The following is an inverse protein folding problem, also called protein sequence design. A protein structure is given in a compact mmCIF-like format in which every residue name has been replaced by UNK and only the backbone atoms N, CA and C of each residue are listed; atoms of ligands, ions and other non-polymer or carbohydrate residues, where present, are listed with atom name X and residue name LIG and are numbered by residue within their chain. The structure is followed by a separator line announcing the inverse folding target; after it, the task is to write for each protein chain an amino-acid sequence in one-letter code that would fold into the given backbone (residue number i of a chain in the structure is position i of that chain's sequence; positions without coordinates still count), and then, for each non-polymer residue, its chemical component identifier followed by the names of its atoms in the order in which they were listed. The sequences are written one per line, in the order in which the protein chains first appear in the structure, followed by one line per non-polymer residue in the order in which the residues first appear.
data_IF_942474545962
#
_entry.id   IF_942474545962
#
_cell.length_a   1.000
_cell.length_b   1.000
_cell.length_c   1.000
_cell.angle_alpha   90.00
_cell.angle_beta   90.00
_cell.angle_gamma   90.00
#
_symmetry.space_group_name_H-M   'P 1'
#
loop_
_entity.id
_entity.type
_entity.pdbx_description
1 polymer ?
#
# COMPACT_ATOMS: atom_id res chain seq x y z
N UNK A 1 -19.53 -26.78 50.26
CA UNK A 1 -19.95 -25.71 48.95
C UNK A 1 -19.90 -25.41 47.50
N UNK A 2 -20.80 -26.44 46.65
CA UNK A 2 -21.37 -26.11 45.43
C UNK A 2 -20.80 -25.11 45.03
N UNK A 3 -20.44 -24.75 44.19
CA UNK A 3 -21.13 -24.10 42.95
C UNK A 3 -19.97 -24.35 41.57
N UNK A 4 -20.34 -24.97 40.76
CA UNK A 4 -19.94 -25.20 39.09
C UNK A 4 -20.60 -24.02 38.70
N UNK A 5 -19.47 -23.46 37.85
CA UNK A 5 -19.50 -22.20 37.71
C UNK A 5 -20.10 -22.31 36.08
N UNK A 6 -20.69 -22.50 35.03
CA UNK A 6 -20.95 -23.26 33.83
C UNK A 6 -20.54 -21.80 32.82
N UNK A 7 -19.29 -21.65 32.22
CA UNK A 7 -19.41 -20.83 30.94
C UNK A 7 -19.66 -20.97 29.74
N UNK A 8 -21.12 -20.69 29.43
CA UNK A 8 -21.59 -21.05 27.82
C UNK A 8 -20.82 -19.92 27.51
N UNK A 9 -20.15 -20.89 26.59
CA UNK A 9 -19.70 -20.16 25.33
C UNK A 9 -21.04 -20.12 24.43
N UNK A 10 -21.03 -18.69 23.83
CA UNK A 10 -21.99 -18.63 23.10
C UNK A 10 -21.19 -18.32 21.77
N UNK A 11 -21.07 -19.27 20.59
CA UNK A 11 -20.57 -19.45 19.46
C UNK A 11 -21.21 -18.81 18.50
N UNK A 12 -21.31 -17.53 18.13
CA UNK A 12 -21.90 -16.18 16.92
C UNK A 12 -21.67 -16.92 15.99
N UNK A 13 -22.43 -17.97 15.37
CA UNK A 13 -22.45 -18.47 14.09
C UNK A 13 -22.83 -17.67 13.18
N UNK A 14 -22.12 -16.70 12.02
CA UNK A 14 -22.79 -15.94 11.32
C UNK A 14 -23.19 -17.28 9.79
N UNK A 15 -24.58 -17.27 9.93
CA UNK A 15 -24.52 -17.91 9.06
C UNK A 15 -25.06 -16.94 7.77
N UNK A 16 -24.22 -16.85 6.80
CA UNK A 16 -24.42 -16.09 5.98
C UNK A 16 -25.77 -16.52 5.04
N UNK A 17 -26.95 -15.63 5.27
CA UNK A 17 -27.99 -15.82 4.51
C UNK A 17 -27.72 -15.59 3.21
N UNK A 18 -27.39 -16.27 2.80
CA UNK A 18 -27.33 -16.47 1.21
C UNK A 18 -28.62 -17.48 0.49
N UNK A 19 -29.33 -16.94 0.13
CA UNK A 19 -30.41 -17.98 -0.30
C UNK A 19 -29.89 -19.06 -1.38
N UNK A 20 -29.41 -20.15 -0.67
CA UNK A 20 -28.75 -20.59 -1.78
C UNK A 20 -29.98 -21.42 -2.94
N UNK A 21 -30.23 -21.04 -3.78
CA UNK A 21 -30.97 -21.36 -4.65
C UNK A 21 -30.25 -22.35 -5.20
N UNK A 22 -30.20 -23.65 -5.52
CA UNK A 22 -30.22 -24.73 -6.01
C UNK A 22 -30.81 -24.76 -7.44
N UNK A 23 -30.59 -23.84 -8.37
CA UNK A 23 -30.50 -24.04 -9.52
C UNK A 23 -29.21 -24.55 -9.92
N UNK A 24 -29.19 -25.57 -10.77
CA UNK A 24 -28.37 -26.53 -11.51
C UNK A 24 -28.45 -25.69 -12.89
N UNK A 25 -27.32 -24.77 -12.88
CA UNK A 25 -27.24 -24.09 -13.34
C UNK A 25 -26.33 -24.61 -14.59
N UNK A 26 -26.41 -24.70 -15.78
CA UNK A 26 -25.07 -25.36 -16.47
C UNK A 26 -24.04 -24.68 -16.82
N UNK A 27 -24.11 -23.60 -16.66
CA UNK A 27 -23.22 -22.69 -16.28
C UNK A 27 -22.68 -21.71 -15.76
N UNK A 28 -21.54 -21.90 -14.97
CA UNK A 28 -20.96 -20.94 -14.30
C UNK A 28 -20.62 -19.91 -14.79
N UNK A 29 -19.94 -18.50 -13.79
CA UNK A 29 -19.21 -17.33 -14.04
C UNK A 29 -18.97 -16.81 -12.77
N UNK A 30 -17.11 -16.87 -12.95
CA UNK A 30 -16.77 -15.77 -11.60
C UNK A 30 -15.48 -15.44 -12.22
N UNK A 31 -15.40 -14.09 -10.92
CA UNK A 31 -13.52 -13.33 -12.17
C UNK A 31 -12.76 -13.64 -10.82
N UNK A 32 -11.49 -13.35 -10.76
CA UNK A 32 -10.35 -14.22 -10.28
C UNK A 32 -10.32 -13.18 -8.86
N UNK A 33 -11.02 -11.93 -8.73
CA UNK A 33 -11.22 -10.77 -7.58
C UNK A 33 -12.30 -10.27 -7.69
N UNK A 34 -12.91 -9.52 -6.57
CA UNK A 34 -14.30 -9.16 -6.78
C UNK A 34 -13.64 -7.68 -6.48
N UNK A 35 -12.56 -7.05 -6.75
CA UNK A 35 -12.30 -5.64 -6.82
C UNK A 35 -11.10 -5.53 -7.77
N UNK A 36 -10.95 -4.29 -8.50
CA UNK A 36 -10.21 -4.29 -9.17
C UNK A 36 -9.88 -2.38 -9.46
N UNK A 37 -8.23 -2.21 -10.02
CA UNK A 37 -8.28 -0.86 -10.16
C UNK A 37 -7.73 -0.99 -11.73
N UNK A 38 -7.40 0.65 -12.08
CA UNK A 38 -7.15 1.24 -13.20
C UNK A 38 -6.17 0.14 -13.57
N UNK A 39 -6.07 -0.61 -15.31
CA UNK A 39 -4.98 -1.52 -15.13
C UNK A 39 -4.64 -2.63 -14.84
N UNK A 40 -5.70 -3.01 -14.04
CA UNK A 40 -5.77 -4.69 -13.79
C UNK A 40 -6.17 -5.08 -14.90
N UNK A 41 -5.79 -6.61 -14.49
CA UNK A 41 -6.37 -7.29 -15.47
C UNK A 41 -7.30 -8.28 -14.68
N UNK A 42 -8.27 -8.10 -15.52
CA UNK A 42 -9.44 -9.02 -14.64
C UNK A 42 -9.81 -10.42 -15.58
N UNK A 43 -9.55 -11.63 -14.79
CA UNK A 43 -9.59 -13.09 -15.33
C UNK A 43 -10.89 -13.39 -15.17
N UNK A 44 -12.25 -13.45 -15.95
CA UNK A 44 -13.11 -13.81 -16.26
C UNK A 44 -13.16 -15.61 -16.43
N UNK A 45 -13.84 -15.85 -15.46
CA UNK A 45 -13.67 -17.61 -15.56
C UNK A 45 -14.76 -18.82 -15.41
N UNK A 46 -15.58 -19.76 -16.06
CA UNK A 46 -16.41 -20.19 -15.37
C UNK A 46 -16.21 -22.23 -16.22
N UNK A 47 -17.39 -22.42 -15.82
CA UNK A 47 -17.68 -23.97 -16.39
C UNK A 47 -18.51 -24.44 -17.03
N UNK A 48 -19.17 -25.19 -18.41
CA UNK A 48 -20.27 -25.75 -18.56
C UNK A 48 -20.05 -26.85 -18.53
N UNK A 49 -20.96 -27.88 -17.59
CA UNK A 49 -21.70 -28.79 -17.23
C UNK A 49 -21.82 -30.09 -18.62
N UNK A 50 -22.57 -29.16 -19.62
CA UNK A 50 -23.21 -30.27 -20.85
C UNK A 50 -22.54 -29.42 -22.40
N UNK A 51 -21.33 -29.76 -22.88
CA UNK A 51 -21.03 -28.95 -24.19
C UNK A 51 -21.94 -29.68 -25.21
N UNK A 52 -22.36 -28.61 -25.99
CA UNK A 52 -22.97 -29.09 -27.03
C UNK A 52 -21.67 -28.64 -28.26
N UNK A 53 -21.21 -29.78 -29.22
CA UNK A 53 -20.60 -29.47 -30.67
C UNK A 53 -19.31 -28.29 -30.11
N UNK A 54 -19.17 -27.22 -30.98
CA UNK A 54 -18.54 -26.51 -30.82
C UNK A 54 -19.10 -24.72 -30.35
N UNK A 55 -19.96 -25.13 -30.03
CA UNK A 55 -20.85 -23.76 -29.79
C UNK A 55 -20.26 -23.21 -28.33
N UNK A 56 -19.37 -21.77 -28.91
CA UNK A 56 -19.24 -20.88 -28.31
C UNK A 56 -19.89 -20.12 -27.15
N UNK A 57 -19.48 -19.82 -25.70
CA UNK A 57 -19.67 -18.91 -24.84
C UNK A 57 -19.88 -17.00 -25.67
N UNK A 58 -21.08 -16.71 -25.36
CA UNK A 58 -20.97 -15.33 -25.47
C UNK A 58 -20.68 -14.61 -23.96
N UNK A 59 -19.74 -13.97 -23.74
CA UNK A 59 -19.38 -12.93 -22.68
C UNK A 59 -19.89 -11.50 -22.87
N UNK A 60 -20.86 -10.97 -21.95
CA UNK A 60 -21.41 -9.54 -22.35
C UNK A 60 -20.90 -8.85 -20.64
N UNK A 61 -20.00 -7.43 -20.52
CA UNK A 61 -19.87 -6.78 -19.83
C UNK A 61 -20.78 -5.41 -19.80
N UNK A 62 -21.04 -5.32 -18.41
CA UNK A 62 -22.01 -3.57 -18.22
C UNK A 62 -21.65 -3.29 -17.77
N UNK A 63 -21.90 -1.63 -17.36
CA UNK A 63 -22.02 -0.26 -16.44
C UNK A 63 -23.12 0.06 -16.77
N UNK A 64 -23.53 -0.14 -15.77
CA UNK A 64 -24.84 0.90 -15.08
C UNK A 64 -26.07 0.47 -16.65
N UNK A 65 -26.13 -0.63 -17.09
CA UNK A 65 -27.11 -1.20 -18.31
C UNK A 65 -26.34 -0.89 -19.63
N UNK A 66 -24.91 -0.15 -19.70
CA UNK A 66 -24.38 0.24 -20.98
C UNK A 66 -23.23 -0.91 -21.71
N UNK A 67 -23.13 -0.95 -22.81
CA UNK A 67 -22.49 -2.19 -22.87
C UNK A 67 -20.85 -1.63 -23.02
N UNK A 68 -19.99 -2.14 -22.29
CA UNK A 68 -18.72 -2.16 -22.01
C UNK A 68 -18.10 -3.13 -23.11
N UNK A 69 -17.93 -4.12 -22.87
CA UNK A 69 -16.82 -5.29 -23.69
C UNK A 69 -18.33 -6.68 -24.35
N UNK A 70 -18.09 -7.07 -25.42
CA UNK A 70 -18.76 -8.35 -25.44
C UNK A 70 -17.91 -9.04 -26.48
N UNK A 71 -17.48 -10.43 -26.05
CA UNK A 71 -16.54 -11.31 -26.60
C UNK A 71 -17.23 -12.66 -26.76
N UNK A 72 -16.92 -13.57 -27.30
CA UNK A 72 -17.01 -15.20 -28.16
C UNK A 72 -16.49 -15.97 -27.96
N UNK A 73 -15.95 -16.56 -26.48
CA UNK A 73 -14.85 -17.68 -25.57
C UNK A 73 -15.42 -19.00 -26.46
N UNK A 74 -14.14 -19.33 -26.76
CA UNK A 74 -14.33 -21.21 -27.52
C UNK A 74 -14.14 -21.85 -25.97
N UNK A 75 -15.19 -22.71 -25.60
CA UNK A 75 -15.04 -24.09 -24.73
C UNK A 75 -14.10 -25.04 -24.57
N UNK A 76 -13.01 -25.39 -23.79
CA UNK A 76 -12.68 -26.24 -23.65
C UNK A 76 -12.73 -27.73 -23.12
N UNK A 77 -12.44 -28.51 -23.60
CA UNK A 77 -12.89 -30.26 -23.80
C UNK A 77 -13.42 -30.53 -22.25
N UNK A 78 -13.28 -29.86 -21.25
CA UNK A 78 -12.90 -30.05 -20.03
C UNK A 78 -14.22 -29.04 -19.81
N UNK A 79 -15.06 -28.73 -20.34
CA UNK A 79 -16.17 -27.87 -19.79
C UNK A 79 -15.68 -26.47 -19.74
N UNK A 80 -14.23 -26.10 -19.54
CA UNK A 80 -14.07 -24.87 -18.62
C UNK A 80 -13.73 -23.43 -19.92
N UNK A 81 -13.37 -22.56 -19.17
CA UNK A 81 -13.19 -21.06 -20.44
C UNK A 81 -12.95 -19.89 -19.34
N UNK A 82 -12.21 -18.82 -19.69
CA UNK A 82 -11.48 -18.19 -19.05
C UNK A 82 -11.43 -16.66 -20.35
N UNK A 83 -11.57 -15.69 -20.06
CA UNK A 83 -10.86 -14.90 -20.84
C UNK A 83 -10.78 -13.42 -20.19
N UNK A 84 -9.18 -12.64 -20.72
CA UNK A 84 -9.06 -11.63 -19.94
C UNK A 84 -9.25 -10.39 -20.86
N UNK A 85 -9.62 -9.21 -19.33
CA UNK A 85 -10.08 -7.69 -19.78
C UNK A 85 -8.92 -6.94 -19.39
N UNK A 86 -8.75 -5.94 -19.86
CA UNK A 86 -7.40 -5.18 -18.92
C UNK A 86 -8.47 -3.76 -18.68
N UNK A 87 -8.82 -3.55 -17.65
CA UNK A 87 -9.52 -2.50 -16.64
C UNK A 87 -8.95 -1.47 -17.35
N UNK A 88 -8.69 -0.88 -18.75
CA UNK A 88 -8.21 0.44 -18.98
C UNK A 88 -8.85 1.09 -20.39
N UNK A 89 -8.88 2.13 -20.56
CA UNK A 89 -9.33 3.03 -21.78
C UNK A 89 -10.94 3.45 -21.67
N UNK A 90 -11.13 3.90 -22.69
CA UNK A 90 -12.63 4.89 -22.56
C UNK A 90 -13.55 4.36 -22.02
N UNK A 91 -14.21 3.41 -21.73
CA UNK A 91 -15.07 2.39 -21.74
C UNK A 91 -14.78 1.86 -19.92
N UNK A 92 -13.59 2.68 -19.51
CA UNK A 92 -13.01 2.23 -17.67
C UNK A 92 -12.95 3.81 -16.98
N UNK A 93 -14.28 4.43 -17.36
CA UNK A 93 -13.89 5.99 -16.57
C UNK A 93 -14.79 6.05 -15.15
N UNK A 94 -15.91 5.37 -15.40
CA UNK A 94 -16.90 5.44 -14.18
C UNK A 94 -16.26 4.16 -12.76
N UNK A 95 -16.52 4.77 -11.80
CA UNK A 95 -16.45 3.90 -10.27
C UNK A 95 -17.87 3.10 -10.45
N UNK A 96 -17.17 1.95 -9.74
CA UNK A 96 -18.47 1.21 -9.39
C UNK A 96 -18.73 -0.28 -9.60
N UNK A 97 -19.55 -1.02 -9.47
CA UNK A 97 -20.18 -2.31 -9.84
C UNK A 97 -20.32 -2.29 -11.06
N UNK A 98 -20.14 -3.43 -11.72
CA UNK A 98 -19.55 -3.80 -13.18
C UNK A 98 -20.47 -5.50 -13.18
N UNK A 99 -21.09 -5.77 -14.22
CA UNK A 99 -22.07 -7.05 -14.58
C UNK A 99 -21.18 -7.77 -15.54
N UNK A 100 -20.99 -8.52 -15.06
CA UNK A 100 -20.25 -9.86 -16.21
C UNK A 100 -21.51 -10.79 -16.53
N UNK A 101 -22.10 -10.70 -17.86
CA UNK A 101 -22.92 -11.89 -18.30
C UNK A 101 -22.39 -12.90 -19.34
N UNK A 102 -22.29 -14.12 -19.05
CA UNK A 102 -22.12 -14.89 -20.36
C UNK A 102 -23.55 -16.08 -20.38
N UNK A 103 -23.58 -16.51 -21.93
CA UNK A 103 -24.94 -16.80 -22.14
C UNK A 103 -24.14 -18.25 -23.04
N UNK A 104 -24.52 -19.36 -22.97
CA UNK A 104 -24.51 -20.70 -23.24
C UNK A 104 -25.67 -21.08 -24.25
N UNK A 105 -25.86 -21.13 -25.63
CA UNK A 105 -26.56 -21.94 -26.90
C UNK A 105 -28.03 -21.13 -25.93
N UNK A 106 -28.83 -21.58 -26.19
CA UNK A 106 -30.12 -21.27 -26.04
C UNK A 106 -30.57 -21.43 -24.44
N UNK A 107 -30.95 -20.10 -23.76
CA UNK A 107 -31.25 -19.85 -22.55
C UNK A 107 -30.13 -20.36 -21.33
N UNK A 108 -29.38 -21.14 -21.45
CA UNK A 108 -28.07 -21.17 -19.83
C UNK A 108 -27.23 -19.84 -20.09
N UNK A 109 -27.72 -18.92 -18.80
CA UNK A 109 -27.41 -17.71 -18.79
C UNK A 109 -26.77 -17.83 -17.03
N UNK A 110 -25.58 -17.05 -16.81
CA UNK A 110 -24.97 -17.35 -15.66
C UNK A 110 -24.18 -15.72 -15.48
N UNK A 111 -24.33 -14.84 -14.33
CA UNK A 111 -24.21 -13.20 -14.09
C UNK A 111 -23.10 -13.31 -13.15
N UNK A 112 -22.30 -12.59 -12.87
CA UNK A 112 -21.74 -12.56 -11.21
C UNK A 112 -20.91 -10.81 -11.74
N UNK A 113 -20.35 -10.34 -10.19
CA UNK A 113 -19.88 -8.78 -10.22
C UNK A 113 -19.04 -8.60 -10.02
N UNK A 114 -18.24 -7.15 -10.23
CA UNK A 114 -17.03 -6.80 -9.62
C UNK A 114 -16.89 -5.56 -9.45
N UNK A 115 -16.22 -5.03 -8.20
CA UNK A 115 -16.24 -3.67 -8.52
C UNK A 115 -14.68 -2.45 -8.70
N UNK A 116 -15.43 -1.72 -9.50
CA UNK A 116 -13.99 -1.30 -10.31
C UNK A 116 -13.42 -0.11 -9.78
N UNK A 117 -12.77 0.60 -9.89
CA UNK A 117 -12.46 2.33 -9.35
C UNK A 117 -10.81 2.59 -10.60
N UNK A 118 -11.71 3.29 -11.22
CA UNK A 118 -10.46 4.43 -12.09
C UNK A 118 -10.02 5.07 -11.42
N UNK A 119 -8.64 5.35 -11.40
CA UNK A 119 -7.16 6.18 -10.73
C UNK A 119 -7.81 7.90 -10.28
N UNK A 120 -8.54 8.10 -11.48
CA UNK A 120 -9.33 9.61 -11.56
C UNK A 120 -10.45 10.04 -10.14
N UNK A 121 -10.65 8.76 -9.52
CA UNK A 121 -11.61 8.53 -8.84
C UNK A 121 -11.57 8.34 -7.35
N UNK A 122 -9.85 7.70 -7.38
CA UNK A 122 -8.68 7.45 -6.42
C UNK A 122 -9.36 8.85 -5.41
N UNK A 123 -9.73 9.26 -4.20
CA UNK A 123 -9.30 10.01 -3.52
C UNK A 123 -7.62 10.19 -3.01
N UNK A 124 -7.16 10.88 -3.59
CA UNK A 124 -5.79 10.99 -3.04
C UNK A 124 -5.34 12.42 -2.31
N UNK A 125 -5.14 12.32 -1.47
CA UNK A 125 -4.67 13.57 -0.47
C UNK A 125 -2.86 13.69 -0.69
N UNK A 126 -2.57 14.97 -1.93
CA UNK A 126 -1.58 15.20 -1.92
C UNK A 126 -1.52 16.89 -0.98
N UNK A 127 -0.49 16.83 0.18
CA UNK A 127 -0.61 17.77 0.75
C UNK A 127 1.03 18.00 1.48
N UNK A 128 1.34 18.78 2.19
CA UNK A 128 2.56 19.00 2.50
C UNK A 128 2.52 18.84 4.33
N UNK A 129 3.27 17.73 4.67
CA UNK A 129 3.18 18.11 6.24
C UNK A 129 4.62 18.45 6.90
N UNK A 130 5.05 19.72 7.66
CA UNK A 130 5.85 20.25 8.21
C UNK A 130 6.21 19.59 9.40
N UNK A 131 7.41 18.36 9.40
CA UNK A 131 8.06 18.33 10.15
C UNK A 131 8.85 18.77 11.35
N UNK A 132 8.42 18.88 12.47
CA UNK A 132 9.26 19.31 13.84
C UNK A 132 10.76 18.59 13.88
N UNK A 133 11.84 19.22 13.75
CA UNK A 133 12.75 19.26 13.67
C UNK A 133 13.48 19.27 15.10
N UNK A 134 12.87 19.63 16.25
CA UNK A 134 13.34 19.89 17.73
C UNK A 134 14.27 21.86 17.07
N UNK A 135 15.68 21.33 17.78
CA UNK A 135 16.55 22.69 17.73
C UNK A 135 16.99 23.06 16.41
N UNK A 136 16.80 22.30 15.06
CA UNK A 136 17.52 22.05 13.80
C UNK A 136 15.98 23.16 13.14
N UNK A 137 15.07 22.99 13.34
CA UNK A 137 14.30 24.15 13.63
C UNK A 137 12.85 23.29 12.72
N UNK A 138 12.50 23.36 11.47
CA UNK A 138 11.00 22.25 10.92
C UNK A 138 11.56 22.15 9.51
N UNK A 139 11.14 21.34 8.94
CA UNK A 139 10.95 20.87 7.55
C UNK A 139 10.02 20.65 6.66
N UNK A 140 9.49 20.65 5.41
CA UNK A 140 8.54 20.36 4.71
C UNK A 140 8.84 19.12 4.36
N UNK A 141 7.24 18.08 4.37
CA UNK A 141 8.15 17.04 3.65
C UNK A 141 6.44 16.78 2.88
N UNK A 142 6.21 17.10 1.22
CA UNK A 142 5.71 16.22 0.41
C UNK A 142 4.96 15.10 0.74
N UNK A 143 3.87 14.69 0.54
CA UNK A 143 3.08 13.46 0.18
C UNK A 143 2.12 13.38 -0.31
N UNK A 144 1.81 11.90 -0.94
CA UNK A 144 0.10 11.69 -1.53
C UNK A 144 0.27 10.61 -1.20
N UNK A 145 -1.10 10.63 -0.01
CA UNK A 145 -1.65 9.16 0.42
C UNK A 145 -3.30 9.02 -0.48
N UNK A 146 -3.40 7.67 -0.48
CA UNK A 146 -4.57 7.00 -1.27
C UNK A 146 -5.11 5.84 -0.02
N UNK A 147 -6.40 5.42 0.19
CA UNK A 147 -6.57 4.18 1.11
C UNK A 147 -6.31 5.01 2.45
N UNK A 148 -6.02 5.91 3.24
CA UNK A 148 -6.41 6.53 4.52
C UNK A 148 -5.52 8.25 4.29
N UNK A 149 -5.41 8.37 5.70
CA UNK A 149 -5.10 9.96 6.02
C UNK A 149 -3.99 9.67 6.55
N UNK A 150 -3.23 10.61 6.66
CA UNK A 150 -2.03 10.65 7.80
C UNK A 150 -2.25 11.82 9.01
N UNK A 151 -1.94 11.03 9.97
CA UNK A 151 -2.21 12.00 11.33
C UNK A 151 -0.87 12.55 11.60
N UNK A 152 -0.23 11.67 12.19
CA UNK A 152 1.75 13.06 12.33
C UNK A 152 2.76 12.30 11.76
N UNK A 153 3.62 13.06 11.04
CA UNK A 153 4.63 12.26 10.76
C UNK A 153 5.65 13.31 11.83
N UNK A 154 6.76 12.02 12.49
CA UNK A 154 7.77 12.63 13.71
C UNK A 154 8.91 11.93 13.29
N UNK A 155 10.14 12.68 14.17
CA UNK A 155 11.14 12.17 13.94
C UNK A 155 11.67 11.26 15.33
N UNK A 156 12.13 10.03 14.83
CA UNK A 156 12.85 9.10 16.27
C UNK A 156 14.17 8.95 15.53
N UNK A 157 14.95 9.60 16.52
CA UNK A 157 16.31 9.49 16.89
C UNK A 157 17.00 8.34 17.04
N UNK A 158 16.13 7.46 17.55
CA UNK A 158 16.71 5.68 18.21
C UNK A 158 16.79 4.79 16.77
N UNK A 159 15.74 5.36 16.17
CA UNK A 159 15.45 3.99 14.83
C UNK A 159 16.19 4.96 13.63
N UNK A 160 17.36 6.12 13.59
CA UNK A 160 17.39 7.23 12.75
C UNK A 160 16.68 7.07 11.53
N UNK A 161 15.27 7.33 11.74
CA UNK A 161 14.19 7.47 11.19
C UNK A 161 13.16 8.46 11.05
N UNK A 162 12.08 8.68 10.30
CA UNK A 162 10.98 8.83 10.81
C UNK A 162 9.77 7.87 10.91
N UNK A 163 8.89 8.44 11.57
CA UNK A 163 7.64 7.72 12.09
C UNK A 163 6.11 8.41 11.68
N UNK A 164 5.61 7.76 10.64
CA UNK A 164 4.21 8.18 10.00
C UNK A 164 3.33 7.57 10.76
N UNK A 165 2.30 8.36 11.50
CA UNK A 165 1.11 7.52 11.90
C UNK A 165 -0.12 7.82 11.15
N UNK A 166 -0.62 6.85 10.42
CA UNK A 166 -1.85 6.90 9.66
C UNK A 166 -2.90 6.12 10.02
N UNK A 167 -4.36 6.31 9.14
CA UNK A 167 -5.79 6.23 9.55
C UNK A 167 -5.97 5.51 8.35
N UNK A 168 -5.31 4.00 8.20
CA UNK A 168 -5.89 3.33 6.70
C UNK A 168 -7.18 2.80 7.20
N UNK A 169 -7.84 3.65 6.52
CA UNK A 169 -9.39 3.06 5.83
C UNK A 169 -9.56 1.94 4.85
N UNK A 170 -8.75 1.90 4.52
CA UNK A 170 -8.35 0.71 3.17
C UNK A 170 -7.27 0.33 2.73
N UNK A 171 -7.56 -0.72 1.70
CA UNK A 171 -5.81 -1.04 1.13
C UNK A 171 -5.00 0.60 0.48
N UNK A 172 -4.18 0.87 0.80
CA UNK A 172 -3.57 2.27 0.13
C UNK A 172 -2.00 1.87 -0.28
N UNK A 173 -1.58 3.03 -0.75
CA UNK A 173 -0.24 3.60 -1.42
C UNK A 173 -0.22 5.56 -0.55
N UNK A 174 1.27 4.93 0.13
CA UNK A 174 1.70 6.71 0.39
C UNK A 174 3.17 6.70 -0.40
N UNK A 175 3.06 8.02 -1.15
CA UNK A 175 4.46 8.59 -1.61
C UNK A 175 4.77 9.66 -0.68
N UNK A 176 5.93 9.09 -0.62
CA UNK A 176 6.76 10.41 0.59
C UNK A 176 8.40 11.37 -0.21
N UNK A 177 7.78 12.59 -0.48
CA UNK A 177 9.51 12.63 -0.86
C UNK A 177 10.00 13.03 0.16
N UNK A 178 11.39 12.16 0.40
CA UNK A 178 12.64 12.60 1.52
C UNK A 178 13.48 13.80 0.91
N UNK A 179 13.24 14.82 1.99
CA UNK A 179 14.67 15.73 1.86
C UNK A 179 16.05 14.72 2.73
N UNK A 180 17.08 14.41 1.52
CA UNK A 180 18.48 14.34 2.33
C UNK A 180 19.02 14.71 3.29
N UNK A 181 18.41 16.16 3.20
CA UNK A 181 19.45 17.02 4.28
C UNK A 181 18.92 16.68 5.38
N UNK A 182 17.70 16.12 5.82
CA UNK A 182 16.80 15.49 7.23
C UNK A 182 16.75 14.17 7.30
N UNK A 183 16.64 13.34 6.42
CA UNK A 183 16.93 11.85 6.04
C UNK A 183 17.45 11.21 5.19
N UNK A 184 18.59 10.12 5.14
CA UNK A 184 18.68 9.37 4.10
C UNK A 184 19.49 8.35 4.82
N UNK A 185 19.82 7.26 3.72
CA UNK A 185 20.32 6.35 4.09
C UNK A 185 21.34 6.12 2.88
N UNK A 186 22.66 6.57 3.39
CA UNK A 186 24.16 6.17 3.31
C UNK A 186 25.04 5.64 3.14
N UNK A 187 26.17 4.93 2.33
CA UNK A 187 27.30 4.48 2.55
C UNK A 187 28.10 5.44 3.25
N UNK A 188 29.42 4.57 3.75
CA UNK A 188 30.51 5.56 4.41
C UNK A 188 31.24 6.25 3.26
N UNK A 189 31.11 5.69 2.04
CA UNK A 189 31.39 6.10 1.18
C UNK A 189 30.83 6.99 -0.36
N UNK A 190 29.90 7.78 0.64
CA UNK A 190 28.96 8.45 0.19
C UNK A 190 27.94 8.03 -1.09
N UNK A 191 27.62 6.88 -1.09
CA UNK A 191 26.93 6.29 -1.69
C UNK A 191 25.04 5.66 -1.54
N UNK A 192 24.53 5.98 -1.69
CA UNK A 192 22.96 5.72 -1.55
C UNK A 192 23.11 3.90 -0.73
N UNK A 193 22.07 3.41 0.34
CA UNK A 193 21.99 2.81 1.02
C UNK A 193 20.17 2.46 0.70
N UNK A 194 19.69 1.39 0.73
CA UNK A 194 18.10 0.94 1.32
C UNK A 194 17.80 1.66 2.35
N UNK A 195 16.72 2.05 2.30
CA UNK A 195 16.16 2.18 3.53
C UNK A 195 15.12 1.06 3.98
N UNK A 196 14.98 0.76 5.44
CA UNK A 196 14.09 -0.35 6.15
C UNK A 196 12.83 0.59 6.49
N UNK A 197 11.46 -0.17 5.72
CA UNK A 197 10.36 0.33 5.74
C UNK A 197 9.71 -0.96 6.71
N UNK A 198 9.20 -0.15 8.00
CA UNK A 198 8.46 -1.32 8.94
C UNK A 198 6.93 -0.85 8.54
N UNK A 199 5.94 -1.36 8.70
CA UNK A 199 4.85 -1.30 9.14
C UNK A 199 4.16 -1.81 10.17
N UNK A 200 3.57 -1.36 11.48
CA UNK A 200 2.55 -1.51 12.10
C UNK A 200 1.18 -1.78 12.31
N UNK A 201 1.37 -3.64 12.03
CA UNK A 201 -0.08 -4.13 11.66
C UNK A 201 -0.70 -4.37 13.28
N UNK A 202 -2.44 -4.35 13.01
CA UNK A 202 -3.62 -4.25 13.10
C UNK A 202 -3.01 -4.72 14.68
N UNK A 203 -2.30 -6.27 14.69
CA UNK A 203 -2.14 -6.69 15.82
C UNK A 203 -0.81 -6.35 16.57
N UNK A 204 -0.27 -5.06 16.28
CA UNK A 204 1.49 -4.83 16.97
C UNK A 204 2.31 -5.29 16.16
N UNK A 205 2.21 -6.06 15.36
CA UNK A 205 3.90 -6.60 14.31
C UNK A 205 4.41 -5.66 14.00
N UNK A 206 5.44 -5.59 13.70
CA UNK A 206 5.97 -4.62 13.17
C UNK A 206 6.74 -5.86 11.74
N UNK A 207 6.21 -5.44 10.71
CA UNK A 207 6.30 -6.33 9.51
C UNK A 207 7.55 -5.63 9.12
N UNK A 208 8.56 -5.39 7.94
CA UNK A 208 9.35 -5.36 7.06
C UNK A 208 8.36 -5.14 5.63
N UNK A 209 8.42 -4.59 5.13
CA UNK A 209 7.91 -4.29 3.12
C UNK A 209 9.02 -3.82 2.26
N UNK A 210 8.37 -4.31 1.26
CA UNK A 210 8.81 -3.68 0.19
C UNK A 210 8.64 -2.09 -0.38
N UNK A 211 9.25 -1.24 -0.84
CA UNK A 211 8.65 0.08 -1.43
C UNK A 211 9.94 0.10 -2.75
N UNK A 212 9.24 1.02 -3.45
CA UNK A 212 9.24 1.32 -4.82
C UNK A 212 10.40 3.12 -4.19
N UNK A 213 11.18 3.05 -5.19
CA UNK A 213 12.25 4.24 -4.96
C UNK A 213 12.08 4.75 -6.65
N UNK A 214 11.83 6.47 -6.49
CA UNK A 214 12.44 6.82 -7.48
C UNK A 214 13.75 8.11 -6.78
N UNK A 215 14.73 8.22 -7.61
CA UNK A 215 15.55 9.41 -7.58
C UNK A 215 16.17 10.63 -8.79
N UNK A 216 14.60 11.13 -8.49
CA UNK A 216 14.53 12.36 -9.72
C UNK A 216 15.52 13.31 -10.08
N UNK A 217 15.62 13.62 -8.49
CA UNK A 217 16.72 14.86 -7.74
C UNK A 217 17.56 14.14 -6.83
N UNK A 218 18.75 15.06 -6.96
CA UNK A 218 20.12 14.61 -6.23
C UNK A 218 20.31 15.00 -4.73
N UNK A 219 18.51 15.92 -4.57
CA UNK A 219 18.28 16.26 -3.35
C UNK A 219 17.57 15.56 -1.91
N UNK A 220 16.27 14.87 -2.99
CA UNK A 220 15.55 14.02 -2.75
C UNK A 220 15.45 12.86 -2.71
N UNK A 221 14.27 11.56 -2.29
CA UNK A 221 14.46 10.59 -2.83
C UNK A 221 13.06 9.94 -2.08
N UNK A 222 12.34 9.84 -3.88
CA UNK A 222 10.79 9.48 -3.07
C UNK A 222 10.46 7.87 -3.03
N UNK A 223 9.71 7.89 -2.01
CA UNK A 223 9.27 6.29 -1.54
C UNK A 223 8.22 5.74 -1.92
N UNK A 224 7.51 5.13 -2.55
CA UNK A 224 6.25 4.49 -2.44
C UNK A 224 5.99 3.15 -1.78
N UNK A 225 5.45 3.42 -0.93
CA UNK A 225 4.93 2.26 0.59
C UNK A 225 3.43 1.77 -0.14
N UNK A 226 3.62 0.80 0.10
CA UNK A 226 1.79 -0.17 -0.25
C UNK A 226 1.82 -0.66 1.55
N UNK A 227 0.51 -0.16 1.79
CA UNK A 227 -0.02 -0.99 3.08
C UNK A 227 -1.78 -1.38 3.10
N UNK A 228 -1.81 -1.48 4.13
CA UNK A 228 -3.34 -2.58 4.01
C UNK A 228 -4.38 -1.99 4.85
N UNK A 229 -5.43 -2.22 5.10
CA UNK A 229 -6.97 -1.58 6.12
C UNK A 229 -6.39 -1.86 7.34
N UNK A 230 -5.97 -0.53 7.95
CA UNK A 230 -5.92 -1.04 9.86
C UNK A 230 -4.48 -1.07 10.35
N UNK A 231 -3.81 -0.78 8.97
CA UNK A 231 -2.30 -0.65 9.08
C UNK A 231 -2.38 1.43 10.46
N UNK A 232 -1.26 1.16 10.84
CA UNK A 232 -1.36 2.38 11.69
C UNK A 232 -0.04 3.04 11.92
N UNK A 233 0.67 2.50 11.42
CA UNK A 233 2.22 3.14 11.44
C UNK A 233 3.43 2.35 10.37
N UNK A 234 4.08 3.93 9.72
CA UNK A 234 5.08 3.69 8.81
C UNK A 234 6.27 4.01 9.17
N UNK A 235 7.51 3.15 10.06
CA UNK A 235 8.53 3.42 10.24
C UNK A 235 9.79 3.69 8.66
N UNK A 236 10.40 4.33 8.80
CA UNK A 236 11.53 4.72 7.63
C UNK A 236 12.68 5.34 7.92
N UNK A 237 13.63 3.94 8.07
CA UNK A 237 14.74 3.85 9.04
C UNK A 237 16.36 4.02 7.77
N UNK A 238 16.63 5.06 8.25
CA UNK A 238 17.92 5.44 7.28
C UNK A 238 18.95 5.17 7.96
N UNK A 239 20.54 5.93 7.48
CA UNK A 239 21.60 5.25 7.90
C UNK A 239 21.61 7.00 9.17
N UNK A 240 20.80 8.06 9.00
CA UNK A 240 20.81 8.99 9.68
C UNK A 240 19.36 9.71 9.40
N UNK A 241 18.69 10.00 10.48
CA UNK A 241 17.57 11.52 10.86
C UNK A 241 18.27 12.34 11.32
N UNK A 242 17.90 13.37 10.95
CA UNK A 242 18.26 14.84 11.01
C UNK A 242 19.81 14.98 12.14
N UNK A 243 21.07 15.36 11.13
CA UNK A 243 22.24 15.14 11.42
C UNK A 243 22.49 15.98 12.61
N UNK A 244 22.64 15.46 14.07
CA UNK A 244 22.55 15.56 15.29
C UNK A 244 24.74 16.83 14.90
N UNK A 245 24.33 17.87 14.79
CA UNK A 245 25.41 18.49 14.99
C UNK A 245 26.82 18.88 14.70
N UNK A 246 27.01 18.43 13.51
CA UNK A 246 28.35 18.81 12.48
C UNK A 246 28.60 20.26 12.63
N UNK A 247 28.40 21.33 13.03
CA UNK A 247 28.82 22.07 13.30
C UNK A 247 29.08 22.74 14.76
N UNK A 248 28.03 22.32 15.86
CA UNK A 248 27.99 22.15 17.47
C UNK A 248 29.16 21.23 17.94
N UNK A 249 29.37 20.28 17.45
CA UNK A 249 30.49 18.88 17.38
C UNK A 249 31.79 19.14 17.06
N UNK A 250 32.16 20.24 15.89
CA UNK A 250 32.97 20.55 15.56
C UNK A 250 33.24 21.47 16.29
N UNK A 251 32.27 22.42 16.77
CA UNK A 251 32.88 23.96 17.53
C UNK A 251 33.33 23.33 18.88
N UNK A 252 32.29 22.33 19.74
CA UNK A 252 32.72 21.59 20.88
C UNK A 252 34.20 21.38 20.80
N UNK A 253 34.48 20.70 19.53
CA UNK A 253 35.68 19.86 19.70
C UNK A 253 36.88 20.60 19.18
N UNK A 254 36.42 21.86 18.45
CA UNK A 254 37.78 22.72 18.06
C UNK A 254 38.11 23.59 19.37
N UNK A 255 36.62 23.94 20.06
CA UNK A 255 37.44 24.72 21.45
C UNK A 255 37.78 23.54 22.63
N UNK A 256 37.41 22.49 22.79
CA UNK A 256 38.35 21.49 23.54
C UNK A 256 39.41 21.66 23.18
N UNK A 257 39.77 21.19 21.87
CA UNK A 257 41.15 21.09 21.17
C UNK A 257 42.06 22.44 21.65
N UNK A 258 41.40 23.51 21.37
CA UNK A 258 42.16 24.61 21.33
C UNK A 258 42.65 24.94 23.29
N UNK A 259 41.77 24.91 23.89
CA UNK A 259 41.89 24.78 25.21
C UNK A 259 42.81 23.94 25.82
N UNK A 260 42.94 22.27 25.58
CA UNK A 260 43.90 22.04 25.47
C UNK A 260 45.14 22.21 25.41
N UNK A 261 45.27 22.89 23.99
CA UNK A 261 47.20 23.23 23.52
C UNK A 261 47.09 24.43 24.18
N UNK A 262 45.93 25.33 24.53
CA UNK A 262 46.61 26.63 25.27
C UNK A 262 46.86 26.16 26.93
N UNK A 263 46.38 25.60 27.38
CA UNK A 263 46.68 24.94 28.83
C UNK A 263 48.04 24.40 28.97
N UNK A 264 48.31 23.25 27.96
CA UNK A 264 49.47 22.89 27.39
C UNK A 264 50.67 23.32 27.41
N UNK A 265 50.64 24.58 26.67
CA UNK A 265 51.47 25.74 26.31
C UNK A 265 51.69 26.35 27.48
N UNK A 266 51.33 26.68 28.35
CA UNK A 266 51.19 27.60 29.74
C UNK A 266 52.35 26.71 30.58
N UNK A 267 51.76 25.04 30.63
CA UNK A 267 52.21 24.50 31.54
C UNK A 267 54.10 24.53 31.67
N UNK A 268 54.44 24.53 30.14
CA UNK A 268 55.50 24.47 29.86
C UNK A 268 56.95 25.82 30.17
N UNK A 269 55.79 27.05 30.37
CA UNK A 269 56.51 27.89 30.84
C UNK A 269 56.66 28.51 32.20
N UNK A 270 56.36 27.37 33.07
CA UNK A 270 57.34 27.20 34.53
C UNK A 270 58.56 26.90 34.38
N UNK A 271 59.28 28.37 34.44
CA UNK A 271 60.99 28.70 34.53
C UNK A 271 61.40 27.90 35.32
N UNK A 272 62.17 27.26 35.86
CA UNK A 272 62.83 26.80 36.51
C UNK A 272 64.20 27.96 36.91
#
# INVERSE_FOLDING_TARGET
MHLKIFSILIILILIPVGTVFANTSLISVQTDNATYDEGDTIVISGQIKIIVGETPITLQLFKDGNMVEIAQINVSKDGNYSYPILAQGSMWQNQGEYVVKVTYGEGNIAETVFFYTPDSEVLTTTDTFEVNAGSSGTFDLDYTIRGGTISTISIDENIFGLVVDIDASDEGKIVLDLPRKYIDAEKQNGKDEVFIILIEKQNGDLIETTYNEETSHSEIRTLTIDFEEGDSKIQIIGTYVIPEFGTIVMIILTVGIMASILLTRNKFQIKI
#
